data_IF_698073940698
#
_entry.id   IF_698073940698
#
_cell.length_a   1.000
_cell.length_b   1.000
_cell.length_c   1.000
_cell.angle_alpha   90.00
_cell.angle_beta   90.00
_cell.angle_gamma   90.00
#
_symmetry.space_group_name_H-M   'P 1'
#
loop_
_entity.id
_entity.type
_entity.pdbx_description
1 polymer ?
#
# COMPACT_ATOMS: atom_id res chain seq x y z
N UNK A 1 -4.15 17.32 4.89
CA UNK A 1 -4.65 16.58 3.35
C UNK A 1 -3.07 16.23 2.70
N UNK A 2 -2.35 14.58 3.22
CA UNK A 2 -0.95 14.37 2.82
C UNK A 2 -1.83 14.26 1.24
N UNK A 3 -0.83 14.44 0.39
CA UNK A 3 -0.66 14.64 -1.16
C UNK A 3 0.58 13.55 -1.25
N UNK A 4 0.49 12.89 -1.75
CA UNK A 4 1.82 11.73 -2.53
C UNK A 4 1.65 12.19 -4.41
N UNK A 5 2.53 12.87 -4.72
CA UNK A 5 2.99 13.03 -5.86
C UNK A 5 3.75 11.87 -6.84
N UNK A 6 3.26 11.14 -7.46
CA UNK A 6 3.84 10.03 -7.78
C UNK A 6 3.63 10.46 -9.41
N UNK A 7 5.17 10.52 -9.82
CA UNK A 7 4.79 10.47 -11.81
C UNK A 7 4.19 11.63 -12.52
N UNK A 8 3.53 12.89 -11.58
CA UNK A 8 2.68 13.93 -12.06
C UNK A 8 1.43 13.63 -11.55
N UNK A 9 0.96 12.73 -10.68
CA UNK A 9 -0.29 12.05 -10.20
C UNK A 9 -0.64 12.44 -8.78
N UNK A 10 -1.74 13.19 -8.43
CA UNK A 10 -2.12 13.59 -7.25
C UNK A 10 -2.55 12.37 -6.69
N UNK A 11 -2.14 11.59 -5.63
CA UNK A 11 -2.33 10.49 -4.80
C UNK A 11 -3.19 10.86 -3.53
N UNK A 12 -4.08 10.84 -3.09
CA UNK A 12 -4.53 10.60 -1.20
C UNK A 12 -4.38 9.27 -1.16
N UNK A 13 -3.21 9.17 0.50
CA UNK A 13 -3.18 8.41 0.72
C UNK A 13 -4.40 7.63 1.09
N UNK A 14 -5.39 8.00 1.91
CA UNK A 14 -6.63 7.10 1.80
C UNK A 14 -7.42 6.39 1.48
N UNK A 15 -7.33 7.18 0.26
CA UNK A 15 -7.65 6.22 -1.14
C UNK A 15 -7.16 5.13 -0.89
N UNK A 16 -5.72 5.07 -1.23
CA UNK A 16 -5.14 3.48 -1.26
C UNK A 16 -5.53 2.76 0.27
N UNK A 17 -5.48 3.06 1.14
CA UNK A 17 -5.44 2.93 2.56
C UNK A 17 -7.02 1.87 2.52
N UNK A 18 -8.20 2.71 2.00
CA UNK A 18 -8.89 2.24 2.36
C UNK A 18 -9.51 1.06 0.95
N UNK A 19 -8.67 1.10 0.25
CA UNK A 19 -8.53 -0.19 -1.02
C UNK A 19 -8.22 -1.13 -0.49
N UNK A 20 -6.34 -0.83 0.06
CA UNK A 20 -6.09 -1.99 1.28
C UNK A 20 -6.59 -2.63 2.26
N UNK A 21 -7.40 -2.11 2.91
CA UNK A 21 -8.03 -2.51 3.60
C UNK A 21 -9.59 -3.49 3.54
N UNK A 22 -9.93 -3.21 2.27
CA UNK A 22 -10.46 -4.02 1.44
C UNK A 22 -10.52 -5.80 1.52
N UNK A 23 -8.95 -5.70 1.46
CA UNK A 23 -8.43 -7.18 1.55
C UNK A 23 -8.46 -7.50 2.53
N UNK A 24 -8.84 -8.70 2.66
CA UNK A 24 -8.99 -9.69 4.11
C UNK A 24 -7.23 -10.19 4.99
N UNK A 25 -6.38 -9.86 4.34
CA UNK A 25 -5.10 -9.99 4.83
C UNK A 25 -4.69 -8.40 5.64
N UNK A 26 -5.46 -7.55 5.39
CA UNK A 26 -4.77 -6.57 5.74
C UNK A 26 -5.92 -5.81 7.28
N UNK A 27 -5.08 -5.81 8.58
CA UNK A 27 -5.86 -5.36 9.55
C UNK A 27 -5.80 -3.50 10.02
N UNK A 28 -4.79 -3.26 9.46
CA UNK A 28 -4.52 -1.79 9.03
C UNK A 28 -3.31 -1.51 8.37
N UNK A 29 -3.31 -0.53 7.64
CA UNK A 29 -2.57 0.31 7.08
C UNK A 29 -1.98 1.89 6.73
N UNK A 30 -0.65 1.86 6.43
CA UNK A 30 -0.84 3.35 6.47
C UNK A 30 -0.17 3.87 5.36
N UNK A 31 -0.55 4.60 4.20
CA UNK A 31 0.35 5.01 2.96
C UNK A 31 1.10 6.37 3.48
N UNK A 32 2.10 6.53 2.48
CA UNK A 32 2.96 7.72 2.28
C UNK A 32 4.04 7.68 1.22
N UNK A 33 4.50 8.66 0.42
CA UNK A 33 5.60 8.75 -0.23
C UNK A 33 6.25 8.01 -0.11
N UNK A 34 7.25 7.55 -0.95
CA UNK A 34 8.71 7.29 -0.55
C UNK A 34 9.45 7.51 -1.68
N UNK A 35 11.50 8.06 -1.58
CA UNK A 35 11.96 8.30 -2.51
C UNK A 35 12.01 7.07 -3.16
N UNK A 36 12.16 7.44 -5.03
CA UNK A 36 12.46 6.49 -6.08
C UNK A 36 13.17 6.50 -6.63
N UNK A 37 14.46 6.22 -6.86
CA UNK A 37 15.66 6.06 -7.92
C UNK A 37 14.78 6.33 -9.56
N UNK A 38 14.03 6.04 -10.16
CA UNK A 38 13.48 6.27 -11.41
C UNK A 38 11.99 7.13 -11.63
N UNK A 39 11.30 6.92 -10.49
CA UNK A 39 10.07 7.81 -10.02
C UNK A 39 10.15 8.64 -9.36
N UNK A 40 11.48 9.30 -8.80
CA UNK A 40 11.58 10.29 -7.73
C UNK A 40 10.65 9.78 -6.36
N UNK A 41 9.31 9.21 -6.72
CA UNK A 41 8.82 9.39 -5.60
C UNK A 41 7.43 8.33 -5.74
N UNK A 42 7.42 7.38 -4.85
CA UNK A 42 6.36 6.24 -5.68
C UNK A 42 5.76 6.33 -3.98
N UNK A 43 4.01 5.68 -4.10
CA UNK A 43 3.32 5.02 -2.83
C UNK A 43 4.37 4.10 -2.46
N UNK A 44 4.02 4.29 -1.08
CA UNK A 44 4.73 3.07 0.43
C UNK A 44 3.55 2.71 0.59
N UNK A 45 3.55 1.70 1.31
CA UNK A 45 2.25 1.20 1.91
C UNK A 45 3.03 0.32 3.40
N UNK A 46 2.81 0.75 4.58
CA UNK A 46 3.06 0.07 5.50
C UNK A 46 2.18 -0.92 6.15
N UNK A 47 1.96 -2.11 5.76
CA UNK A 47 0.58 -2.71 6.90
C UNK A 47 0.82 -3.85 7.81
N UNK A 48 -0.18 -4.31 8.58
CA UNK A 48 -0.26 -4.86 9.89
C UNK A 48 -1.12 -5.68 8.74
N UNK A 49 -0.85 -7.04 9.01
CA UNK A 49 -1.23 -8.36 8.80
C UNK A 49 -2.43 -8.88 9.53
N UNK A 50 -3.39 -9.40 9.31
CA UNK A 50 -3.95 -10.41 9.85
C UNK A 50 -3.66 -11.72 10.36
N UNK A 51 -4.26 -11.89 11.52
CA UNK A 51 -3.51 -13.31 12.05
C UNK A 51 -3.03 -14.21 10.84
N UNK A 52 -4.39 -14.23 9.93
CA UNK A 52 -4.62 -15.92 9.54
C UNK A 52 -3.65 -15.63 8.31
N UNK A 53 -2.95 -14.33 7.95
CA UNK A 53 -2.08 -13.92 7.00
C UNK A 53 -1.04 -14.28 7.08
N UNK A 54 -0.46 -14.15 8.76
CA UNK A 54 1.01 -13.75 9.26
C UNK A 54 1.77 -15.21 8.75
N UNK A 55 1.77 -16.43 8.06
CA UNK A 55 2.68 -17.49 7.76
C UNK A 55 2.35 -17.85 6.25
N UNK A 56 1.43 -16.59 5.39
CA UNK A 56 2.17 -16.56 3.99
C UNK A 56 3.22 -16.07 3.08
N UNK A 57 3.79 -16.58 2.09
CA UNK A 57 4.63 -16.28 1.50
C UNK A 57 4.41 -14.28 0.81
N UNK A 58 5.42 -13.89 1.56
CA UNK A 58 5.57 -12.79 1.74
C UNK A 58 5.30 -11.92 0.62
N UNK A 59 6.26 -12.56 -0.71
CA UNK A 59 6.42 -11.94 -2.31
C UNK A 59 5.34 -12.01 -2.87
N UNK A 60 4.73 -13.71 -2.85
CA UNK A 60 3.17 -13.79 -3.20
C UNK A 60 2.36 -12.45 -2.59
N UNK A 61 2.24 -12.31 -1.62
CA UNK A 61 0.93 -11.45 -0.90
C UNK A 61 1.36 -9.85 -1.17
N UNK A 62 2.66 -9.73 -1.50
CA UNK A 62 2.91 -8.27 -2.07
C UNK A 62 2.33 -8.25 -3.55
N UNK A 63 2.31 -8.92 -4.44
CA UNK A 63 1.55 -9.07 -5.37
C UNK A 63 0.26 -8.74 -5.66
N UNK A 64 -0.64 -9.70 -4.76
CA UNK A 64 -1.78 -9.71 -4.41
C UNK A 64 -2.58 -8.60 -3.98
N UNK A 65 -1.41 -7.91 -3.14
CA UNK A 65 -1.85 -6.53 -2.43
C UNK A 65 -2.01 -5.71 -3.59
N UNK A 66 -0.80 -5.73 -4.48
CA UNK A 66 -0.53 -4.87 -5.05
C UNK A 66 -1.82 -4.97 -6.42
N UNK A 67 -2.19 -6.10 -7.17
CA UNK A 67 -3.06 -6.36 -8.31
C UNK A 67 -4.38 -6.17 -7.30
N UNK A 68 -4.76 -6.06 -6.18
CA UNK A 68 -5.89 -5.57 -5.20
C UNK A 68 -6.36 -4.45 -5.22
N UNK A 69 -5.14 -3.48 -5.26
CA UNK A 69 -5.52 -2.07 -5.07
C UNK A 69 -5.27 -1.75 -6.61
N UNK A 70 -4.72 -2.32 -7.91
CA UNK A 70 -4.92 -2.09 -8.79
C UNK A 70 -6.27 -2.24 -9.60
N UNK A 71 -7.12 -3.33 -9.11
CA UNK A 71 -8.76 -3.69 -9.62
C UNK A 71 -9.81 -2.84 -8.87
N UNK A 72 -8.99 -2.06 -7.82
CA UNK A 72 -10.29 -1.20 -7.52
C UNK A 72 -9.79 0.19 -7.60
N UNK A 73 -8.88 0.82 -7.55
CA UNK A 73 -8.86 2.37 -7.76
C UNK A 73 -7.86 2.48 -9.42
N UNK A 74 -7.58 3.31 -9.57
CA UNK A 74 -6.81 3.61 -10.84
C UNK A 74 -5.46 3.10 -10.95
N UNK A 75 -5.24 2.45 -11.63
CA UNK A 75 -4.02 1.63 -12.40
C UNK A 75 -2.34 2.32 -11.52
N UNK A 76 -2.50 3.60 -11.55
CA UNK A 76 -0.78 4.04 -10.81
C UNK A 76 -0.98 4.40 -9.46
N UNK A 77 -2.36 4.58 -8.97
CA UNK A 77 -2.06 4.58 -7.41
C UNK A 77 -1.94 3.25 -6.38
N UNK A 78 -1.43 1.86 -7.23
CA UNK A 78 -1.03 1.58 -5.86
C UNK A 78 0.33 1.57 -5.47
N UNK A 79 0.59 1.08 -4.48
CA UNK A 79 1.69 0.76 -3.56
C UNK A 79 2.65 0.10 -4.16
N UNK A 80 4.00 1.11 -4.63
CA UNK A 80 4.70 0.44 -5.02
C UNK A 80 5.96 -0.41 -4.83
N UNK A 81 5.75 -0.17 -3.50
CA UNK A 81 6.24 -0.75 -2.12
C UNK A 81 5.56 -1.09 -0.80
N UNK A 82 5.65 -2.02 -0.50
CA UNK A 82 4.95 -2.41 0.57
C UNK A 82 6.17 -3.28 1.70
N UNK A 83 5.98 -2.63 3.14
CA UNK A 83 6.51 -3.36 4.65
C UNK A 83 5.75 -3.70 5.22
N UNK A 84 6.01 -4.79 5.85
CA UNK A 84 4.95 -5.84 7.02
C UNK A 84 5.52 -5.34 8.35
N UNK A 85 4.41 -4.80 9.02
CA UNK A 85 4.89 -4.20 10.21
C UNK A 85 4.33 -4.63 11.02
N UNK A 86 4.52 -5.03 12.64
CA UNK A 86 3.74 -5.90 13.63
C UNK A 86 2.53 -4.56 14.65
N UNK A 87 2.48 -2.95 13.97
CA UNK A 87 2.25 -1.93 14.64
C UNK A 87 2.44 -0.76 13.62
N UNK A 88 1.13 0.57 13.45
CA UNK A 88 1.74 1.66 13.44
C UNK A 88 1.71 2.50 14.48
N UNK A 89 2.31 3.60 14.28
CA UNK A 89 2.55 4.48 15.41
C UNK A 89 1.10 5.15 15.26
N UNK A 90 0.71 5.59 16.66
CA UNK A 90 -0.67 6.18 17.13
C UNK A 90 -0.54 7.93 17.22
#
# INVERSE_FOLDING_TARGET
DDIINASGNRIGPSEVENALCEHPAVAESAVVSSPDPIRREVVKAFIVLTPEFLSYDRDQLIKELQQHVKSITAPYKYPRKVEFVSELPK
#
